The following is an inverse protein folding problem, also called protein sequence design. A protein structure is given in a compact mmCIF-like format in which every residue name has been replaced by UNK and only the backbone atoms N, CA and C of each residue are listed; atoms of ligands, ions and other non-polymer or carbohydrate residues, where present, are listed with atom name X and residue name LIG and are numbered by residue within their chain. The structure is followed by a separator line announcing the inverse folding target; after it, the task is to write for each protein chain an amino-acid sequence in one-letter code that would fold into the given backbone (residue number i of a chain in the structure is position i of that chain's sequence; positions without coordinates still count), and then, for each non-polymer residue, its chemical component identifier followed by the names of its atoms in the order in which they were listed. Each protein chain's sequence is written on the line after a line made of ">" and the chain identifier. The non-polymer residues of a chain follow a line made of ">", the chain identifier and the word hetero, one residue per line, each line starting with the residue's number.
data_IF_205301092680
#
_entry.id   IF_205301092680
#
_cell.length_a   1.000
_cell.length_b   1.000
_cell.length_c   1.000
_cell.angle_alpha   90.00
_cell.angle_beta   90.00
_cell.angle_gamma   90.00
#
_symmetry.space_group_name_H-M   'P 1'
#
loop_
_entity.id
_entity.type
_entity.pdbx_description
1 polymer ?
#
# COMPACT_ATOMS: atom_id res chain seq x y z
N UNK A 1 10.11 -1.57 15.40
CA UNK A 1 9.55 -1.56 14.17
C UNK A 1 8.30 -2.14 13.87
N UNK A 2 7.33 -1.44 13.53
CA UNK A 2 5.92 -2.27 13.87
C UNK A 2 5.98 -3.29 12.81
N UNK A 3 5.58 -4.08 13.15
CA UNK A 3 5.14 -5.65 12.18
C UNK A 3 4.29 -5.74 11.38
N UNK A 4 4.59 -5.49 9.99
CA UNK A 4 2.94 -4.86 9.32
C UNK A 4 2.18 -6.06 8.70
N UNK A 5 2.70 -7.71 9.73
CA UNK A 5 1.06 -8.44 9.89
C UNK A 5 0.21 -8.40 10.23
N UNK A 6 0.34 -7.39 11.35
CA UNK A 6 -1.10 -7.12 12.42
C UNK A 6 -1.28 -5.89 12.51
N UNK A 7 -1.48 -4.61 11.24
CA UNK A 7 -1.75 -3.88 11.32
C UNK A 7 -3.17 -3.53 10.73
N UNK A 8 -4.07 -2.93 11.54
CA UNK A 8 -5.69 -3.09 11.28
C UNK A 8 -6.19 -2.39 10.02
N UNK A 9 -5.84 -3.16 8.72
CA UNK A 9 -6.31 -2.76 7.64
C UNK A 9 -7.45 -2.80 7.30
N UNK A 10 -8.70 -1.64 6.75
CA UNK A 10 -9.40 -1.00 6.28
C UNK A 10 -9.40 -0.73 5.02
N UNK A 11 -10.81 -1.24 4.58
CA UNK A 11 -11.22 -0.49 3.14
C UNK A 11 -9.99 -1.18 1.91
N UNK A 12 -9.84 -2.29 1.94
CA UNK A 12 -8.62 -2.91 1.27
C UNK A 12 -9.56 -3.39 -0.42
N UNK A 13 -8.96 -2.77 -1.43
CA UNK A 13 -9.26 -2.78 -2.29
C UNK A 13 -7.75 -3.11 -3.58
N UNK A 14 -7.83 -4.47 -3.71
CA UNK A 14 -7.03 -5.32 -4.83
C UNK A 14 -7.62 -4.70 -5.95
N UNK A 15 -6.80 -4.46 -7.24
CA UNK A 15 -7.21 -3.74 -8.54
C UNK A 15 -6.00 -4.16 -9.78
N UNK A 16 -6.64 -4.85 -11.01
CA UNK A 16 -5.62 -4.40 -12.05
C UNK A 16 -5.79 -3.42 -12.13
N UNK A 17 -4.59 -2.81 -12.98
CA UNK A 17 -4.07 -1.97 -13.59
C UNK A 17 -4.41 -2.14 -15.17
N UNK A 18 -4.87 -1.61 -16.10
CA UNK A 18 -5.21 -1.82 -17.00
C UNK A 18 -3.90 -1.14 -18.29
N UNK A 19 -2.58 0.23 -17.49
CA UNK A 19 -1.83 0.45 -18.22
C UNK A 19 -0.71 -0.18 -17.85
N UNK A 20 -0.51 -1.54 -17.10
CA UNK A 20 0.66 -1.98 -15.94
C UNK A 20 -0.16 -3.33 -15.53
N UNK A 21 0.99 -4.56 -16.13
CA UNK A 21 1.05 -5.61 -15.70
C UNK A 21 1.50 -5.69 -14.50
N UNK A 22 0.17 -6.09 -13.45
CA UNK A 22 0.52 -5.68 -11.78
C UNK A 22 -0.33 -5.35 -11.00
N UNK A 23 -0.76 -4.62 -9.74
CA UNK A 23 -1.65 -4.96 -9.15
C UNK A 23 -1.89 -4.01 -8.45
N UNK A 24 -2.93 -2.92 -8.54
CA UNK A 24 -2.94 -1.84 -7.38
C UNK A 24 -3.91 -2.13 -6.14
N UNK A 25 -2.91 -2.39 -4.81
CA UNK A 25 -3.59 -2.16 -3.74
C UNK A 25 -3.58 -1.23 -2.69
N UNK A 26 -5.09 -0.51 -2.73
CA UNK A 26 -5.63 0.85 -1.95
C UNK A 26 -6.16 0.08 -0.29
N UNK A 27 -5.29 0.76 0.94
CA UNK A 27 -5.85 0.36 1.87
C UNK A 27 -5.81 1.65 2.96
N UNK A 28 -6.58 1.23 4.03
CA UNK A 28 -6.71 2.74 5.22
C UNK A 28 -6.34 1.99 6.22
N UNK A 29 -5.11 2.61 6.81
CA UNK A 29 -5.06 2.64 8.45
C UNK A 29 -5.17 3.85 9.06
N UNK A 30 -6.22 3.85 10.60
CA UNK A 30 -6.05 5.29 11.01
C UNK A 30 -6.77 6.68 10.27
N UNK A 31 -7.59 6.15 9.01
CA UNK A 31 -8.38 7.12 7.90
C UNK A 31 -7.42 7.61 6.72
N UNK A 32 -5.93 7.23 7.00
CA UNK A 32 -4.94 7.27 6.35
C UNK A 32 -4.91 6.45 5.07
N UNK A 33 -5.10 6.89 4.40
CA UNK A 33 -5.20 6.03 2.66
C UNK A 33 -4.07 6.17 2.29
N UNK A 34 -3.50 4.58 2.04
CA UNK A 34 -1.79 4.61 1.41
C UNK A 34 -2.23 3.11 -0.09
N UNK A 35 -1.52 3.77 -1.04
CA UNK A 35 -1.53 3.07 -2.02
C UNK A 35 -0.16 2.03 -2.22
N UNK A 36 -0.44 0.82 -2.38
CA UNK A 36 0.84 -0.20 -2.99
C UNK A 36 0.60 -0.43 -3.82
N UNK A 37 1.87 -0.49 -4.89
CA UNK A 37 1.97 -0.84 -6.41
C UNK A 37 2.44 -2.02 -6.24
N UNK A 38 2.08 -3.72 -6.80
CA UNK A 38 3.00 -4.61 -7.12
C UNK A 38 2.98 -5.15 -8.65
N UNK A 39 4.48 -5.25 -9.04
CA UNK A 39 4.33 -5.56 -10.14
C UNK A 39 4.11 -6.71 -10.67
N UNK A 40 4.08 -7.20 -12.03
CA UNK A 40 3.45 -8.43 -12.42
C UNK A 40 2.69 -9.78 -12.02
N UNK A 41 1.83 -10.01 -13.07
CA UNK A 41 0.41 -10.85 -12.39
C UNK A 41 0.97 -12.46 -11.72
N UNK A 42 1.82 -12.86 -12.70
CA UNK A 42 1.75 -14.10 -12.61
C UNK A 42 3.43 -14.43 -11.67
N UNK A 43 4.17 -13.78 -11.28
CA UNK A 43 5.29 -13.00 -10.54
C UNK A 43 5.36 -12.02 -9.47
N UNK A 44 4.13 -11.91 -8.45
CA UNK A 44 3.74 -10.75 -7.84
C UNK A 44 5.35 -10.42 -7.40
N UNK A 45 5.71 -8.96 -7.38
CA UNK A 45 6.71 -8.60 -6.84
C UNK A 45 6.42 -6.69 -6.32
N UNK A 46 7.36 -6.57 -4.93
CA UNK A 46 6.49 -5.14 -4.49
C UNK A 46 7.73 -3.86 -5.58
N UNK A 47 6.62 -2.70 -5.60
CA UNK A 47 7.55 -1.50 -5.86
C UNK A 47 7.48 -0.25 -5.05
N UNK A 48 6.55 0.13 -4.69
CA UNK A 48 6.31 1.24 -3.67
C UNK A 48 5.05 1.29 -2.89
N UNK A 49 5.12 1.47 -1.61
CA UNK A 49 3.75 2.17 -1.05
C UNK A 49 4.01 3.93 -0.78
N UNK A 50 2.86 4.50 -1.67
CA UNK A 50 2.73 6.14 -1.26
C UNK A 50 1.23 6.37 -0.21
N UNK A 51 1.47 7.23 0.06
CA UNK A 51 0.41 8.12 1.30
C UNK A 51 -0.31 8.79 0.12
N UNK A 52 -2.02 8.91 0.05
CA UNK A 52 -2.75 9.23 -0.69
C UNK A 52 -3.84 10.00 0.31
N UNK A 53 -3.32 11.11 1.06
CA UNK A 53 -3.64 11.40 2.41
C UNK A 53 -5.23 12.58 1.11
N UNK A 54 -6.11 12.96 1.88
CA UNK A 54 -6.89 13.68 1.55
C UNK A 54 -6.66 14.87 2.03
N UNK A 55 -6.01 14.77 3.20
CA UNK A 55 -5.70 16.13 4.04
C UNK A 55 -4.21 16.14 5.00
N UNK A 56 -3.92 17.11 4.96
CA UNK A 56 -2.78 17.45 5.41
C UNK A 56 -2.67 16.60 6.54
N UNK A 57 -1.84 15.45 7.19
CA UNK A 57 -1.35 15.73 8.20
C UNK A 57 -0.06 14.38 8.12
N UNK A 58 0.09 13.38 9.58
CA UNK A 58 1.64 13.09 9.88
C UNK A 58 1.35 11.61 10.06
N UNK A 59 1.83 11.19 9.00
CA UNK A 59 1.94 9.51 9.01
C UNK A 59 2.42 9.22 9.73
N UNK A 60 1.97 8.12 11.24
CA UNK A 60 2.17 7.54 12.04
C UNK A 60 3.12 6.68 12.06
N UNK A 61 3.57 6.34 10.68
CA UNK A 61 4.70 4.98 10.31
C UNK A 61 5.66 5.79 10.14
N UNK A 62 5.74 6.81 9.40
CA UNK A 62 7.06 6.92 9.16
C UNK A 62 7.50 8.78 9.90
N UNK A 63 6.27 9.58 10.50
CA UNK A 63 6.39 10.67 10.86
C UNK A 63 6.36 11.90 9.77
N UNK A 64 6.30 11.67 8.27
CA UNK A 64 6.37 12.50 7.68
C UNK A 64 4.99 13.43 7.42
N UNK A 65 5.29 14.77 7.36
CA UNK A 65 4.01 15.72 7.36
C UNK A 65 3.91 15.26 6.14
N UNK A 66 2.78 15.04 5.19
CA UNK A 66 1.90 14.63 4.35
C UNK A 66 0.83 15.51 3.73
N UNK A 67 0.96 16.20 2.53
CA UNK A 67 0.15 17.08 2.39
C UNK A 67 -0.92 16.30 1.30
N UNK A 68 -2.39 16.78 0.84
CA UNK A 68 -3.37 16.64 0.56
C UNK A 68 -2.87 15.96 -0.92
N UNK A 69 -3.32 14.80 -1.27
CA UNK A 69 -3.15 14.48 -2.78
C UNK A 69 -3.63 14.89 -3.92
N UNK A 70 -3.46 15.43 -4.70
CA UNK A 70 -2.18 15.27 -5.01
C UNK A 70 -0.55 15.59 -5.31
N UNK A 71 -0.43 16.74 -4.52
CA UNK A 71 0.42 17.46 -4.20
C UNK A 71 1.39 16.67 -3.49
N UNK A 72 0.68 15.83 -2.50
CA UNK A 72 1.35 15.33 -1.36
C UNK A 72 1.82 14.05 -1.67
N UNK A 73 1.75 13.19 -2.55
CA UNK A 73 1.47 11.48 -2.88
C UNK A 73 3.30 11.66 -2.89
N UNK A 74 3.84 11.16 -1.86
CA UNK A 74 4.87 10.70 -1.18
C UNK A 74 5.01 9.25 -0.59
N UNK A 75 6.12 8.40 -0.62
CA UNK A 75 6.84 7.39 -0.28
C UNK A 75 6.53 7.40 1.32
N UNK A 76 5.94 6.17 1.70
CA UNK A 76 6.00 5.67 2.75
C UNK A 76 7.12 4.83 2.94
N UNK A 77 8.63 5.63 3.54
CA UNK A 77 9.78 4.87 4.34
C UNK A 77 9.44 3.76 4.89
N UNK A 78 8.58 3.82 5.96
CA UNK A 78 7.72 2.73 6.91
C UNK A 78 7.72 1.84 5.86
N UNK A 79 6.30 1.58 4.97
CA UNK A 79 6.10 0.94 4.62
C UNK A 79 7.24 0.42 3.28
N UNK A 80 7.94 0.88 2.79
CA UNK A 80 9.10 0.53 1.90
C UNK A 80 9.89 -0.61 2.53
N UNK A 81 10.47 -0.29 4.00
CA UNK A 81 11.32 -1.27 4.38
C UNK A 81 10.74 -2.85 5.16
N UNK A 82 9.28 -2.79 4.33
CA UNK A 82 8.63 -3.81 4.41
C UNK A 82 7.99 -4.33 3.67
N UNK A 83 8.50 -4.24 2.30
CA UNK A 83 7.72 -4.03 1.27
C UNK A 83 7.42 -5.88 0.76
N UNK A 84 8.11 -6.85 1.12
CA UNK A 84 8.39 -7.94 0.90
C UNK A 84 6.89 -8.88 1.73
N UNK A 85 7.16 -8.01 3.21
CA UNK A 85 6.17 -8.43 3.97
C UNK A 85 4.88 -8.14 3.93
N UNK A 86 4.96 -7.25 3.21
CA UNK A 86 3.41 -6.41 3.23
C UNK A 86 2.84 -7.19 1.93
N UNK A 87 3.53 -7.43 1.00
CA UNK A 87 3.26 -8.09 -0.14
C UNK A 87 2.41 -9.79 -0.23
N UNK A 88 3.53 -10.56 0.87
CA UNK A 88 3.28 -11.75 1.36
C UNK A 88 1.76 -11.44 2.35
N UNK A 89 1.57 -10.35 3.16
CA UNK A 89 0.62 -10.61 4.04
C UNK A 89 -0.91 -10.23 3.24
N UNK A 90 -0.85 -9.55 2.14
CA UNK A 90 -1.94 -9.18 0.71
C UNK A 90 -2.29 -10.64 -0.02
N UNK A 91 -1.25 -11.06 0.16
CA UNK A 91 -1.24 -12.29 -0.66
C UNK A 91 -2.14 -13.80 0.22
N UNK A 92 -1.53 -13.97 1.49
CA UNK A 92 -1.88 -14.65 2.01
C UNK A 92 -3.40 -14.26 2.74
N UNK A 93 -3.39 -12.96 3.05
CA UNK A 93 -5.13 -12.58 3.27
C UNK A 93 -6.10 -12.44 2.29
N UNK A 94 -5.88 -12.19 0.84
CA UNK A 94 -6.85 -12.05 -0.34
C UNK A 94 -6.26 -12.37 -0.96
N UNK A 95 -5.99 -14.07 -1.21
CA UNK A 95 -5.79 -14.91 -2.31
C UNK A 95 -6.40 -14.87 -3.45
N UNK A 96 -7.37 -14.93 -3.09
CA UNK A 96 -8.46 -14.98 -4.80
C UNK A 96 -8.34 -13.52 -5.30
N UNK A 97 -8.03 -12.30 -5.05
CA UNK A 97 -7.32 -11.09 -5.86
C UNK A 97 -6.53 -11.17 -6.40
N UNK A 98 -5.63 -12.23 -6.29
CA UNK A 98 -4.00 -12.23 -6.90
C UNK A 98 -3.60 -13.02 -7.99
N UNK A 99 -5.09 -13.94 -8.21
CA UNK A 99 -5.47 -14.79 -8.89
C UNK A 99 -5.37 -14.17 -10.83
N UNK A 100 -4.61 -15.01 -11.20
CA UNK A 100 -4.35 -14.32 -12.86
C UNK A 100 -4.82 -15.39 -13.82
#
# INVERSE_FOLDING_TARGET
>A
MQNVKGLPYQDVKISNLSSFDGYQINFRINDHLYQFLVGNKKRPFPLNVMHIFKEKDICIFCNKTIYPYPAGQQICLAFQKQLPSLLNHFQTSYPNDFIA
#
